data_IF_864395187367
#
_entry.id   IF_864395187367
#
_cell.length_a   1.000
_cell.length_b   1.000
_cell.length_c   1.000
_cell.angle_alpha   90.00
_cell.angle_beta   90.00
_cell.angle_gamma   90.00
#
_symmetry.space_group_name_H-M   'P 1'
#
loop_
_entity.id
_entity.type
_entity.pdbx_description
1 polymer ?
#
# COMPACT_ATOMS: atom_id res chain seq x y z
N UNK A 1 -12.75 -2.84 6.48
CA UNK A 1 -13.31 -3.05 7.89
C UNK A 1 -12.79 -3.36 8.74
N UNK A 2 -12.55 -4.65 8.90
CA UNK A 2 -11.33 -4.98 9.66
C UNK A 2 -9.87 -5.18 9.94
N UNK A 3 -9.10 -5.15 8.18
CA UNK A 3 -8.34 -4.57 8.92
C UNK A 3 -8.03 -2.70 8.60
N UNK A 4 -9.06 -1.99 8.80
CA UNK A 4 -8.76 -1.20 9.10
C UNK A 4 -8.65 -0.44 10.82
N UNK A 5 -9.29 -1.42 10.86
CA UNK A 5 -9.62 -1.53 12.89
C UNK A 5 -8.55 -2.75 13.36
N UNK A 6 -8.09 -3.70 12.57
CA UNK A 6 -6.97 -4.39 13.03
C UNK A 6 -5.27 -3.34 13.31
N UNK A 7 -5.37 -2.43 12.09
CA UNK A 7 -4.14 -2.16 12.15
C UNK A 7 -3.96 -0.86 13.58
N UNK A 8 -5.30 -0.18 14.06
CA UNK A 8 -5.09 0.37 15.40
C UNK A 8 -5.27 -0.26 16.81
N UNK A 9 -5.54 -1.71 16.52
CA UNK A 9 -4.88 -2.78 17.97
C UNK A 9 -3.76 -2.74 18.39
N UNK A 10 -4.07 -3.35 20.03
CA UNK A 10 -2.69 -3.75 20.27
C UNK A 10 -2.44 -5.05 19.69
N UNK A 11 -0.81 -5.21 19.80
CA UNK A 11 -0.30 -6.91 19.50
C UNK A 11 -1.54 -7.70 19.81
N UNK A 12 -1.78 -8.04 21.47
CA UNK A 12 -2.36 -8.74 21.86
C UNK A 12 -4.14 -8.59 21.63
N UNK A 13 -4.30 -7.80 21.70
CA UNK A 13 -6.00 -7.61 21.11
C UNK A 13 -6.10 -8.40 19.83
N UNK A 14 -5.22 -8.50 19.03
CA UNK A 14 -5.31 -9.22 17.20
C UNK A 14 -5.30 -11.06 17.66
N UNK A 15 -5.18 -11.42 19.09
CA UNK A 15 -4.87 -12.92 19.63
C UNK A 15 -5.87 -13.16 20.33
N UNK A 16 -6.70 -11.90 20.56
CA UNK A 16 -7.58 -12.57 21.48
C UNK A 16 -9.28 -13.04 20.76
N UNK A 17 -10.25 -14.23 20.86
CA UNK A 17 -10.99 -14.45 20.69
C UNK A 17 -12.33 -14.41 21.47
N UNK A 18 -13.38 -13.98 21.22
CA UNK A 18 -13.99 -13.50 19.64
C UNK A 18 -12.86 -11.85 19.37
N UNK A 19 -12.48 -11.79 18.33
CA UNK A 19 -11.73 -10.84 17.91
C UNK A 19 -12.99 -9.44 17.56
N UNK A 20 -12.17 -8.35 18.64
CA UNK A 20 -13.31 -7.44 18.84
C UNK A 20 -13.55 -6.41 17.49
N UNK A 21 -14.26 -6.22 17.03
CA UNK A 21 -14.44 -5.35 15.72
C UNK A 21 -13.84 -3.62 16.17
N UNK A 22 -13.92 -3.18 17.25
CA UNK A 22 -12.99 -1.98 17.29
C UNK A 22 -12.10 -1.91 18.37
N UNK A 23 -11.16 -1.01 18.04
CA UNK A 23 -10.05 -1.42 19.49
C UNK A 23 -10.60 -0.65 20.82
N UNK A 24 -10.24 -0.90 21.72
CA UNK A 24 -10.43 -0.36 22.92
C UNK A 24 -9.78 1.06 23.49
N UNK A 25 -8.69 0.57 22.75
CA UNK A 25 -7.69 1.65 22.84
C UNK A 25 -6.60 2.08 21.78
N UNK A 26 -7.31 3.01 20.76
CA UNK A 26 -6.71 3.38 19.23
C UNK A 26 -5.01 3.50 19.50
N UNK A 27 -4.17 2.47 19.12
CA UNK A 27 -2.97 2.91 18.55
C UNK A 27 -1.82 3.32 17.33
N UNK A 28 -2.00 4.67 17.75
CA UNK A 28 -1.97 5.71 16.82
C UNK A 28 -0.50 5.20 16.49
N UNK A 29 0.18 5.17 17.34
CA UNK A 29 1.46 4.85 17.59
C UNK A 29 2.45 3.42 16.73
N UNK A 30 1.41 2.72 16.19
CA UNK A 30 1.54 1.53 15.31
C UNK A 30 2.04 2.18 13.94
N UNK A 31 1.81 3.04 13.68
CA UNK A 31 1.78 4.23 12.06
C UNK A 31 3.24 4.99 12.19
N UNK A 32 3.26 5.64 13.11
CA UNK A 32 5.07 6.08 13.58
C UNK A 32 5.95 5.33 13.65
N UNK A 33 5.76 4.04 14.35
CA UNK A 33 6.97 3.17 14.82
C UNK A 33 7.15 2.46 13.39
N UNK A 34 6.11 2.24 12.52
CA UNK A 34 6.65 1.53 11.02
C UNK A 34 7.12 2.24 10.42
N UNK A 35 7.07 3.61 10.33
CA UNK A 35 7.69 4.26 9.81
C UNK A 35 9.01 5.04 10.06
N UNK A 36 9.19 4.57 11.63
CA UNK A 36 10.67 4.87 12.08
C UNK A 36 11.44 3.52 12.02
N UNK A 37 10.75 2.57 12.46
CA UNK A 37 11.83 1.28 12.32
C UNK A 37 11.94 0.76 11.48
N UNK A 38 11.53 0.98 10.64
CA UNK A 38 11.51 0.00 8.90
C UNK A 38 12.04 1.16 8.13
N UNK A 39 13.01 0.96 7.03
CA UNK A 39 13.06 2.28 6.03
C UNK A 39 11.99 2.11 4.83
N UNK A 40 10.54 2.57 5.58
CA UNK A 40 9.56 2.17 4.82
C UNK A 40 9.25 3.06 3.59
N UNK A 41 10.06 4.18 3.49
CA UNK A 41 10.15 5.55 2.77
C UNK A 41 10.80 4.72 1.22
N UNK A 42 12.40 3.85 1.92
CA UNK A 42 12.91 3.64 0.17
C UNK A 42 12.32 2.59 0.11
N UNK A 43 11.39 1.43 0.92
CA UNK A 43 10.78 0.75 -0.29
C UNK A 43 9.74 1.18 -0.79
N UNK A 44 8.75 1.70 -0.27
CA UNK A 44 7.89 2.51 -1.06
C UNK A 44 8.21 3.52 -2.55
N UNK A 45 9.32 4.40 -2.36
CA UNK A 45 9.95 5.13 -3.15
C UNK A 45 10.91 3.92 -4.68
N UNK A 46 10.74 3.05 -4.06
CA UNK A 46 10.99 1.78 -5.21
C UNK A 46 10.03 1.53 -5.82
N UNK A 47 8.90 1.46 -5.14
CA UNK A 47 7.86 0.48 -6.11
C UNK A 47 7.12 1.40 -6.75
N UNK A 48 7.08 2.93 -6.04
CA UNK A 48 6.65 4.31 -6.60
C UNK A 48 7.92 4.14 -8.33
N UNK A 49 8.85 4.21 -8.07
CA UNK A 49 10.07 4.31 -9.06
C UNK A 49 9.54 3.25 -10.13
N UNK A 50 9.40 2.10 -10.02
CA UNK A 50 9.11 1.14 -10.57
C UNK A 50 7.99 1.05 -11.69
N UNK A 51 7.02 1.36 -10.63
CA UNK A 51 5.29 1.50 -11.21
C UNK A 51 5.20 2.63 -12.01
N UNK A 52 6.54 3.60 -11.48
CA UNK A 52 6.05 5.04 -12.81
C UNK A 52 6.83 4.63 -14.32
N UNK A 53 8.17 3.88 -13.67
CA UNK A 53 9.02 3.74 -15.73
C UNK A 53 8.00 2.81 -16.09
N UNK A 54 7.40 1.36 -15.36
CA UNK A 54 6.00 0.80 -16.66
C UNK A 54 5.60 0.72 -16.90
N UNK A 55 4.63 1.98 -16.01
CA UNK A 55 3.33 2.76 -16.88
C UNK A 55 3.26 3.24 -17.81
N UNK A 56 4.98 4.52 -17.98
CA UNK A 56 5.06 5.18 -19.03
C UNK A 56 5.69 4.42 -20.07
N UNK A 57 6.48 3.23 -19.92
CA UNK A 57 6.77 2.44 -20.47
C UNK A 57 5.29 1.68 -21.55
N UNK A 58 4.75 1.39 -20.91
CA UNK A 58 3.33 0.65 -20.95
C UNK A 58 2.29 1.80 -22.30
N UNK A 59 2.47 2.78 -21.41
CA UNK A 59 1.65 3.96 -22.31
C UNK A 59 2.46 4.12 -23.58
N UNK A 60 3.32 4.29 -23.82
CA UNK A 60 4.34 4.73 -25.08
C UNK A 60 3.95 4.02 -25.86
N UNK A 61 3.97 2.28 -25.39
CA UNK A 61 4.09 1.05 -26.33
C UNK A 61 3.02 0.79 -26.82
N UNK A 62 1.92 1.06 -26.15
CA UNK A 62 0.50 0.82 -26.28
C UNK A 62 0.25 1.93 -27.56
N UNK A 63 0.11 3.16 -27.29
CA UNK A 63 0.34 4.40 -27.73
C UNK A 63 0.56 4.22 -29.21
N UNK A 64 2.06 3.54 -29.33
CA UNK A 64 2.16 3.56 -31.06
C UNK A 64 1.52 2.59 -31.46
N UNK A 65 1.30 1.20 -30.35
CA UNK A 65 0.73 0.57 -31.84
C UNK A 65 -0.99 0.98 -32.01
N UNK A 66 -1.48 1.69 -31.39
CA UNK A 66 -2.94 1.99 -31.31
C UNK A 66 -3.03 3.40 -32.29
N UNK A 67 -1.90 3.95 -32.96
CA UNK A 67 -1.54 4.91 -34.03
C UNK A 67 -1.34 4.21 -35.22
N UNK A 68 -0.58 3.02 -34.82
CA UNK A 68 -0.75 1.98 -36.09
C UNK A 68 -1.82 1.34 -37.16
N UNK A 69 -2.72 1.00 -35.57
CA UNK A 69 -3.83 0.46 -36.00
C UNK A 69 -5.00 1.64 -36.59
N UNK A 70 -4.71 2.64 -36.16
CA UNK A 70 -5.93 3.44 -36.22
C UNK A 70 -5.68 4.37 -37.27
N UNK A 71 -4.57 3.96 -38.61
CA UNK A 71 -4.34 4.84 -39.67
C UNK A 71 -4.28 4.15 -40.71
N UNK A 72 -4.57 2.97 -40.49
CA UNK A 72 -4.83 1.81 -41.78
C UNK A 72 -6.25 1.48 -41.35
#
# INVERSE_FOLDING_TARGET
FYTLSSSLKAPSEIYIFPPTLLPEVPQWQNYTRVLTEYPYTTWFMNTVFVTLVATLGTVLSSSLVAYSFARF
#
